data_IF_912713039300
#
_entry.id   IF_912713039300
#
_cell.length_a   1.000
_cell.length_b   1.000
_cell.length_c   1.000
_cell.angle_alpha   90.00
_cell.angle_beta   90.00
_cell.angle_gamma   90.00
#
_symmetry.space_group_name_H-M   'P 1'
#
loop_
_entity.id
_entity.type
_entity.pdbx_description
1 polymer ?
#
# COMPACT_ATOMS: atom_id res chain seq x y z
N UNK A 1 14.10 -18.28 -5.03
CA UNK A 1 13.33 -19.39 -6.37
C UNK A 1 12.14 -20.16 -5.98
N UNK A 2 11.75 -20.10 -4.48
CA UNK A 2 10.38 -20.30 -4.00
C UNK A 2 9.53 -19.76 -4.94
N UNK A 3 9.02 -18.52 -4.86
CA UNK A 3 8.37 -17.92 -6.00
C UNK A 3 8.01 -18.53 -7.26
N UNK A 4 9.10 -18.45 -8.10
CA UNK A 4 9.51 -19.05 -9.47
C UNK A 4 9.12 -20.74 -9.37
N UNK A 5 9.70 -21.34 -8.49
CA UNK A 5 9.22 -22.43 -8.49
C UNK A 5 7.42 -22.84 -8.21
N UNK A 6 7.10 -22.32 -7.91
CA UNK A 6 5.78 -21.89 -7.58
C UNK A 6 4.52 -21.56 -9.17
N UNK A 7 5.79 -21.11 -10.17
CA UNK A 7 5.06 -20.42 -11.19
C UNK A 7 4.14 -18.83 -10.60
N UNK A 8 4.44 -18.37 -10.00
CA UNK A 8 4.26 -16.56 -9.28
C UNK A 8 5.23 -15.60 -10.34
N UNK A 9 4.40 -15.14 -10.87
CA UNK A 9 5.00 -13.97 -11.94
C UNK A 9 5.35 -12.48 -11.20
N UNK A 10 4.75 -12.19 -10.15
CA UNK A 10 5.48 -11.27 -9.20
C UNK A 10 5.15 -11.50 -7.34
N UNK A 11 5.81 -10.50 -6.95
CA UNK A 11 6.33 -10.18 -5.94
C UNK A 11 5.52 -8.87 -5.08
N UNK A 12 5.43 -8.40 -3.79
CA UNK A 12 4.53 -7.42 -3.27
C UNK A 12 4.96 -7.47 -1.96
N UNK A 13 6.24 -8.03 -1.74
CA UNK A 13 6.32 -8.19 0.07
C UNK A 13 8.13 -7.26 0.06
N UNK A 14 8.71 -6.36 -0.55
CA UNK A 14 9.60 -5.88 -0.66
C UNK A 14 9.63 -4.14 -0.59
N UNK A 15 10.62 -3.51 -0.39
CA UNK A 15 10.29 -2.10 -0.61
C UNK A 15 11.80 -1.46 -0.81
N UNK A 16 12.25 -2.00 -1.98
CA UNK A 16 13.28 -1.74 -2.51
C UNK A 16 13.09 -0.53 -3.15
N UNK A 17 11.86 0.08 -4.16
CA UNK A 17 12.24 1.25 -5.15
C UNK A 17 10.98 1.56 -4.33
N UNK A 18 10.24 2.67 -5.62
CA UNK A 18 9.37 3.30 -5.64
C UNK A 18 8.64 2.99 -6.63
N UNK A 19 9.02 1.93 -7.64
CA UNK A 19 8.48 1.34 -8.96
C UNK A 19 9.09 0.54 -9.10
N UNK A 20 8.04 -0.40 -10.41
CA UNK A 20 8.27 -2.16 -9.86
C UNK A 20 9.83 -2.22 -10.60
N UNK A 21 10.60 -3.47 -9.95
CA UNK A 21 12.00 -3.89 -10.40
C UNK A 21 11.88 -4.81 -10.64
N UNK A 22 13.32 -5.56 -11.10
CA UNK A 22 12.71 -7.07 -11.11
C UNK A 22 13.97 -7.60 -10.20
N UNK A 23 13.66 -8.68 -9.32
CA UNK A 23 14.68 -9.49 -8.76
C UNK A 23 14.71 -10.56 -9.19
N UNK A 24 16.32 -10.82 -9.74
CA UNK A 24 17.07 -11.76 -10.11
C UNK A 24 17.47 -13.26 -9.21
N UNK A 25 17.13 -14.11 -9.30
CA UNK A 25 17.60 -15.19 -8.86
C UNK A 25 17.96 -16.10 -9.39
N UNK A 26 18.69 -17.61 -8.56
CA UNK A 26 19.36 -18.42 -9.54
C UNK A 26 18.44 -19.27 -10.60
N UNK A 27 17.12 -19.02 -10.48
CA UNK A 27 16.34 -19.58 -11.27
C UNK A 27 15.72 -18.83 -12.43
N UNK A 28 15.60 -17.45 -12.14
CA UNK A 28 14.91 -16.81 -13.07
C UNK A 28 14.93 -15.55 -12.78
N UNK A 29 13.98 -14.54 -13.12
CA UNK A 29 13.08 -13.34 -12.65
C UNK A 29 11.86 -13.63 -11.92
N UNK A 30 11.57 -12.57 -11.44
CA UNK A 30 10.36 -12.09 -11.02
C UNK A 30 10.10 -10.46 -10.71
N UNK A 31 8.98 -10.26 -11.07
CA UNK A 31 8.79 -8.88 -10.67
C UNK A 31 8.44 -8.31 -9.45
N UNK A 32 9.16 -7.48 -8.93
CA UNK A 32 8.61 -6.80 -7.48
C UNK A 32 7.82 -5.74 -7.53
N UNK A 33 6.72 -5.90 -7.32
CA UNK A 33 5.84 -4.46 -7.08
C UNK A 33 5.73 -3.96 -5.63
N UNK A 34 6.67 -2.81 -5.57
CA UNK A 34 7.27 -2.68 -4.36
C UNK A 34 6.13 -1.82 -3.24
N UNK A 35 6.19 -2.48 -2.41
CA UNK A 35 4.81 -2.06 -1.14
C UNK A 35 5.98 -0.82 -0.04
N UNK A 36 5.16 -0.10 0.74
CA UNK A 36 5.73 0.85 1.80
C UNK A 36 4.84 0.39 3.23
N UNK A 37 5.30 0.57 4.36
CA UNK A 37 4.70 0.69 5.67
C UNK A 37 4.12 2.00 5.64
N UNK A 38 4.17 3.25 4.93
CA UNK A 38 3.25 3.96 4.91
C UNK A 38 2.26 3.98 4.90
N UNK A 39 2.05 3.03 3.29
CA UNK A 39 0.92 2.39 2.62
C UNK A 39 0.10 1.30 3.46
N UNK A 40 0.77 1.29 4.91
CA UNK A 40 -0.31 0.01 5.33
C UNK A 40 -0.96 0.63 6.49
N UNK A 41 -2.02 0.25 6.70
CA UNK A 41 -2.95 1.25 7.53
C UNK A 41 -2.64 0.51 8.86
N UNK A 42 -2.12 -0.47 9.14
CA UNK A 42 -1.54 -0.87 10.46
C UNK A 42 -1.15 -0.47 11.39
N UNK A 43 0.52 0.33 10.47
CA UNK A 43 1.22 1.06 11.12
C UNK A 43 0.45 2.45 11.81
N UNK A 44 -0.27 2.71 11.03
CA UNK A 44 -0.96 4.44 11.41
C UNK A 44 -2.20 4.35 12.79
N UNK A 45 -2.80 2.81 12.68
CA UNK A 45 -4.14 2.83 13.19
C UNK A 45 -3.59 1.74 14.55
N UNK A 46 -2.71 1.15 14.77
CA UNK A 46 -3.09 -0.42 15.28
C UNK A 46 -2.05 0.02 16.78
N UNK A 47 -2.58 -0.12 18.01
CA UNK A 47 -1.66 -0.26 18.90
C UNK A 47 -2.28 -1.53 19.85
N UNK A 48 -1.31 -2.58 19.31
CA UNK A 48 -1.30 -3.80 20.26
C UNK A 48 0.06 -4.17 21.47
N UNK A 49 -0.28 -4.29 22.51
CA UNK A 49 0.44 -4.35 23.60
C UNK A 49 1.01 -5.83 23.78
N UNK A 50 0.32 -6.88 23.32
CA UNK A 50 0.39 -7.86 23.17
C UNK A 50 1.45 -8.72 22.37
N UNK A 51 1.59 -7.42 21.37
CA UNK A 51 2.62 -7.57 20.07
C UNK A 51 3.80 -6.74 20.48
N UNK A 52 3.73 -5.92 21.38
CA UNK A 52 5.00 -5.14 21.10
C UNK A 52 5.30 -3.91 20.89
N UNK A 53 3.66 -3.91 19.60
CA UNK A 53 3.26 -2.12 19.29
C UNK A 53 2.71 -1.56 19.69
N UNK A 54 3.69 -0.36 19.85
CA UNK A 54 2.81 0.23 20.95
C UNK A 54 2.79 1.54 20.25
N UNK A 55 2.68 1.76 19.40
CA UNK A 55 2.59 3.42 18.59
C UNK A 55 1.30 3.67 18.54
N UNK A 56 1.65 5.29 18.60
CA UNK A 56 0.18 5.95 18.69
C UNK A 56 -0.93 6.04 17.71
N UNK A 57 -2.21 6.02 18.31
CA UNK A 57 -3.14 5.77 17.01
C UNK A 57 -3.21 7.43 16.52
N UNK A 58 -3.13 7.08 15.20
CA UNK A 58 -3.26 8.54 14.39
C UNK A 58 -4.97 8.77 14.32
N UNK A 59 -5.29 9.75 13.89
CA UNK A 59 -6.85 10.57 13.43
C UNK A 59 -7.10 9.81 12.35
N UNK A 60 -8.15 9.93 11.51
CA UNK A 60 -8.38 9.44 10.11
C UNK A 60 -7.34 10.58 8.99
N UNK A 61 -8.10 11.59 9.36
CA UNK A 61 -7.11 12.70 8.69
C UNK A 61 -5.68 12.64 8.48
N UNK A 62 -4.93 12.69 10.00
CA UNK A 62 -3.57 12.01 9.61
C UNK A 62 -2.85 11.04 8.77
N UNK A 63 -3.60 10.20 9.04
CA UNK A 63 -3.02 8.72 8.15
C UNK A 63 -3.65 9.32 6.83
N UNK A 64 -4.85 9.60 6.47
CA UNK A 64 -5.28 10.17 5.32
C UNK A 64 -4.26 11.17 4.42
N UNK A 65 -3.34 12.20 5.12
CA UNK A 65 -2.50 12.85 4.50
C UNK A 65 -1.35 12.02 4.21
N UNK A 66 -1.11 11.22 4.81
CA UNK A 66 -0.03 10.27 4.40
C UNK A 66 -0.44 9.60 3.30
N UNK A 67 -1.36 8.94 3.51
CA UNK A 67 -1.70 8.37 2.14
C UNK A 67 -2.04 8.83 0.42
N UNK A 68 -2.43 10.29 0.62
CA UNK A 68 -2.63 11.37 -0.28
C UNK A 68 -1.55 11.81 -0.47
N UNK A 69 -0.42 12.25 0.17
CA UNK A 69 0.83 12.72 -0.07
C UNK A 69 1.63 11.65 -0.99
N UNK A 70 1.51 10.24 -0.59
CA UNK A 70 2.52 9.53 -1.14
C UNK A 70 1.48 9.27 -3.00
N UNK A 71 -0.02 8.91 -2.85
CA UNK A 71 -0.61 8.82 -4.10
C UNK A 71 -0.34 9.88 -5.02
N UNK A 72 -0.37 11.55 -4.38
CA UNK A 72 -0.07 12.72 -5.63
C UNK A 72 1.45 12.64 -5.77
N UNK A 73 1.97 12.33 -5.41
CA UNK A 73 3.57 11.91 -5.50
C UNK A 73 3.59 11.03 -6.96
N UNK A 74 3.16 9.52 -6.59
CA UNK A 74 3.20 8.82 -7.63
C UNK A 74 2.53 9.10 -8.96
N UNK A 75 1.28 9.89 -8.51
CA UNK A 75 0.22 10.56 -9.67
C UNK A 75 1.09 11.40 -10.49
N UNK A 76 1.97 11.82 -9.80
CA UNK A 76 2.85 13.15 -10.78
C UNK A 76 3.84 12.04 -11.32
N UNK A 77 4.46 11.03 -11.03
CA UNK A 77 5.33 10.49 -11.50
C UNK A 77 5.08 9.51 -12.60
N UNK A 78 3.93 9.13 -12.71
CA UNK A 78 3.05 8.48 -13.30
C UNK A 78 4.01 6.97 -12.50
N UNK A 79 3.48 6.47 -11.47
CA UNK A 79 4.62 5.74 -10.96
C UNK A 79 2.94 4.37 -10.06
N UNK A 80 3.28 3.87 -9.40
CA UNK A 80 2.84 2.69 -8.79
C UNK A 80 2.74 2.89 -7.48
N UNK A 81 1.17 2.89 -6.97
CA UNK A 81 0.41 3.39 -5.72
C UNK A 81 -0.11 1.76 -5.60
N UNK A 82 0.49 1.40 -4.29
CA UNK A 82 0.24 -0.36 -3.80
C UNK A 82 -0.60 0.30 -1.91
N UNK A 83 -1.41 0.09 -1.95
CA UNK A 83 -1.93 0.13 -0.13
C UNK A 83 -2.63 -0.78 0.38
N UNK A 84 -2.11 -1.28 1.64
CA UNK A 84 -2.96 -2.70 2.24
C UNK A 84 -3.77 -2.20 3.38
N UNK A 85 -5.25 -2.81 3.04
CA UNK A 85 -6.09 -2.16 4.02
C UNK A 85 -6.59 -3.21 4.49
N UNK A 86 -6.59 -3.21 6.31
CA UNK A 86 -7.43 -4.77 6.92
C UNK A 86 -8.72 -4.26 6.99
N UNK A 87 -9.82 -5.35 7.11
CA UNK A 87 -11.19 -4.62 7.40
C UNK A 87 -11.17 -4.34 8.86
N UNK A 88 -10.84 -5.21 9.55
CA UNK A 88 -11.12 -4.69 11.45
C UNK A 88 -10.29 -3.74 11.35
N UNK A 89 -9.20 -3.10 10.62
CA UNK A 89 -8.71 -1.82 10.88
C UNK A 89 -9.14 -0.38 10.38
N UNK A 90 -9.32 -0.69 9.10
CA UNK A 90 -9.80 0.58 8.26
C UNK A 90 -11.44 0.57 7.84
N UNK A 91 -11.90 -0.36 8.53
CA UNK A 91 -13.54 -0.77 8.11
C UNK A 91 -14.17 0.01 9.46
N UNK A 92 -13.75 1.19 10.15
CA UNK A 92 -14.70 1.51 10.90
C UNK A 92 -15.00 2.49 10.45
N UNK A 93 -16.19 3.37 11.05
CA UNK A 93 -16.96 3.99 10.45
C UNK A 93 -16.17 5.32 10.29
N UNK A 94 -15.41 5.82 10.84
CA UNK A 94 -14.68 7.29 10.28
C UNK A 94 -13.73 7.07 9.06
N UNK A 95 -12.43 6.09 9.55
CA UNK A 95 -11.62 5.32 8.54
C UNK A 95 -12.26 5.02 7.45
N UNK A 96 -13.70 4.35 7.19
CA UNK A 96 -13.77 3.82 5.81
C UNK A 96 -14.61 5.24 5.38
N UNK A 97 -15.11 6.07 6.07
CA UNK A 97 -15.40 7.43 5.25
C UNK A 97 -14.15 8.12 4.63
N UNK A 98 -13.20 8.19 5.29
CA UNK A 98 -12.18 8.90 4.88
C UNK A 98 -11.33 7.96 3.75
N UNK A 99 -11.52 6.69 3.69
CA UNK A 99 -11.15 6.13 2.43
C UNK A 99 -11.99 5.54 1.21
N UNK A 100 -13.06 6.05 1.82
CA UNK A 100 -13.81 6.50 0.63
C UNK A 100 -13.88 7.43 -0.48
N UNK A 101 -13.87 8.77 0.60
CA UNK A 101 -13.77 9.58 -0.08
C UNK A 101 -12.25 10.02 -0.73
N UNK A 102 -11.41 9.33 -0.75
CA UNK A 102 -10.38 9.19 -1.16
C UNK A 102 -10.29 8.34 -2.28
N UNK A 103 -10.63 7.46 -2.35
CA UNK A 103 -11.32 6.73 -3.58
C UNK A 103 -11.91 7.37 -4.82
N UNK A 104 -13.15 7.82 -4.18
CA UNK A 104 -13.88 8.87 -4.83
C UNK A 104 -12.99 9.58 -5.35
N UNK A 105 -12.17 10.49 -5.32
CA UNK A 105 -11.42 11.58 -4.88
C UNK A 105 -10.70 11.21 -6.48
N UNK A 106 -9.81 9.84 -6.20
CA UNK A 106 -8.84 9.27 -7.28
C UNK A 106 -9.53 8.88 -8.49
N UNK A 107 -10.80 8.13 -8.55
CA UNK A 107 -12.00 8.19 -9.77
C UNK A 107 -12.05 9.43 -10.47
N UNK A 108 -12.25 10.65 -9.10
CA UNK A 108 -12.10 11.96 -10.11
C UNK A 108 -11.24 12.50 -10.74
N UNK A 109 -9.86 11.97 -10.47
CA UNK A 109 -8.89 12.50 -11.80
C UNK A 109 -8.85 12.34 -13.11
N UNK A 110 -9.23 11.21 -13.05
CA UNK A 110 -9.74 11.16 -14.90
C UNK A 110 -8.10 9.99 -15.19
N UNK A 111 -7.15 9.95 -14.32
CA UNK A 111 -6.00 9.53 -15.21
C UNK A 111 -5.54 8.08 -13.97
N UNK A 112 -6.31 7.86 -13.15
CA UNK A 112 -5.89 6.68 -12.23
C UNK A 112 -5.92 5.52 -12.81
N UNK A 113 -5.50 4.16 -13.18
CA UNK A 113 -6.20 2.95 -13.54
C UNK A 113 -5.94 2.04 -12.23
N UNK A 114 -7.56 2.00 -12.00
CA UNK A 114 -7.08 0.81 -10.80
C UNK A 114 -7.37 -0.42 -10.96
N UNK A 115 -6.05 -1.03 -10.54
CA UNK A 115 -5.57 -2.09 -11.58
C UNK A 115 -6.05 -3.48 -10.01
N UNK A 116 -5.84 -5.22 -10.78
CA UNK A 116 -5.83 -5.97 -9.68
C UNK A 116 -4.57 -5.96 -9.70
N UNK A 117 -4.53 -7.05 -9.08
CA UNK A 117 -2.97 -7.58 -8.17
C UNK A 117 -2.83 -8.59 -8.76
#
# INVERSE_FOLDING_TARGET
>A
DFMIDKGMIYDASLMGDDIPYVLQTDKGQVIELPSQWAMDDWPHYTHAPDMHYMMPIKSPDEAMNVFMSEFEAMRRHQGLWITVWHPFVSGRLARCERVSEMIEYMQNTGDVWFATM
#
